data_IF_560306492607
#
_entry.id   IF_560306492607
#
_cell.length_a   1.000
_cell.length_b   1.000
_cell.length_c   1.000
_cell.angle_alpha   90.00
_cell.angle_beta   90.00
_cell.angle_gamma   90.00
#
_symmetry.space_group_name_H-M   'P 1'
#
loop_
_entity.id
_entity.type
_entity.pdbx_description
1 polymer ?
#
# COMPACT_ATOMS: atom_id res chain seq x y z
N UNK A 1 -44.95 6.28 -21.67
CA UNK A 1 -43.95 6.29 -20.43
C UNK A 1 -42.74 5.92 -20.42
N UNK A 2 -41.86 7.06 -20.36
CA UNK A 2 -40.37 6.68 -20.59
C UNK A 2 -39.68 6.18 -19.34
N UNK A 3 -39.35 4.97 -18.99
CA UNK A 3 -38.61 3.96 -17.79
C UNK A 3 -36.82 4.55 -18.35
N UNK A 4 -36.82 5.31 -17.50
CA UNK A 4 -35.60 6.18 -17.04
C UNK A 4 -34.65 5.19 -16.82
N UNK A 5 -33.58 5.54 -17.70
CA UNK A 5 -32.11 4.48 -17.49
C UNK A 5 -31.50 5.09 -15.99
N UNK A 6 -31.41 4.11 -15.01
CA UNK A 6 -30.73 5.13 -13.93
C UNK A 6 -29.94 3.58 -13.56
N UNK A 7 -28.85 3.26 -14.63
CA UNK A 7 -28.06 1.93 -14.09
C UNK A 7 -26.79 2.54 -14.67
N UNK A 8 -25.96 3.57 -14.47
CA UNK A 8 -24.40 2.88 -14.57
C UNK A 8 -23.57 3.78 -13.51
N UNK A 9 -24.17 4.61 -12.31
CA UNK A 9 -23.38 5.52 -11.56
C UNK A 9 -22.98 4.58 -10.24
N UNK A 10 -23.42 3.61 -10.18
CA UNK A 10 -22.79 2.76 -9.01
C UNK A 10 -21.78 1.64 -9.03
N UNK A 11 -21.43 1.98 -9.86
CA UNK A 11 -19.99 1.15 -9.95
C UNK A 11 -18.60 2.00 -10.38
N UNK A 12 -18.83 3.32 -9.90
CA UNK A 12 -17.28 4.44 -10.25
C UNK A 12 -17.19 4.65 -8.78
N UNK A 13 -18.02 4.30 -7.42
CA UNK A 13 -18.01 4.87 -6.32
C UNK A 13 -17.52 3.50 -5.23
N UNK A 14 -16.79 2.52 -6.27
CA UNK A 14 -16.27 1.23 -5.36
C UNK A 14 -14.48 1.65 -5.50
N UNK A 15 -14.10 2.30 -6.16
CA UNK A 15 -12.68 2.83 -6.47
C UNK A 15 -12.60 4.46 -5.72
N UNK A 16 -12.95 5.18 -5.76
CA UNK A 16 -13.44 6.75 -4.92
C UNK A 16 -13.46 6.67 -3.58
N UNK A 17 -13.32 5.45 -2.71
CA UNK A 17 -13.54 5.50 -1.49
C UNK A 17 -12.80 5.04 -0.33
N UNK A 18 -11.87 4.14 -0.71
CA UNK A 18 -10.91 3.70 0.12
C UNK A 18 -9.66 4.26 0.24
N UNK A 19 -9.41 5.26 1.15
CA UNK A 19 -8.11 5.83 1.65
C UNK A 19 -7.32 4.80 2.12
N UNK A 20 -6.30 4.77 1.99
CA UNK A 20 -5.53 3.89 2.99
C UNK A 20 -5.44 4.46 3.69
N UNK A 21 -5.30 4.00 5.42
CA UNK A 21 -4.77 4.49 6.55
C UNK A 21 -2.79 4.68 5.93
N UNK A 22 -2.77 5.48 6.50
CA UNK A 22 -1.31 5.85 6.31
C UNK A 22 -0.31 5.84 8.09
N UNK A 23 0.93 5.63 7.98
CA UNK A 23 1.13 5.47 9.15
C UNK A 23 2.75 6.48 9.21
N UNK A 24 3.34 7.07 10.16
CA UNK A 24 4.70 7.86 10.04
C UNK A 24 5.30 6.83 10.47
N UNK A 25 5.63 5.67 11.06
CA UNK A 25 6.67 4.54 11.58
C UNK A 25 6.38 3.45 9.83
N UNK A 26 7.53 2.63 9.85
CA UNK A 26 7.34 1.48 9.13
C UNK A 26 6.69 0.46 9.41
N UNK A 27 5.81 -0.38 9.23
CA UNK A 27 5.94 -1.87 9.77
C UNK A 27 6.82 -2.81 9.81
N UNK A 28 7.85 -2.81 8.82
CA UNK A 28 9.30 -3.58 9.34
C UNK A 28 10.28 -3.13 9.72
N UNK A 29 10.83 -4.41 10.59
CA UNK A 29 12.16 -4.34 10.85
C UNK A 29 13.34 -4.83 10.52
N UNK A 30 14.40 -5.10 10.30
CA UNK A 30 15.43 -6.16 9.28
C UNK A 30 14.79 -7.65 9.81
N UNK A 31 14.61 -7.76 10.79
CA UNK A 31 14.31 -9.31 11.26
C UNK A 31 12.89 -9.56 10.87
N UNK A 32 11.77 -8.70 10.64
CA UNK A 32 10.57 -9.24 9.78
C UNK A 32 10.44 -9.32 8.16
N UNK A 33 11.58 -8.61 7.68
CA UNK A 33 11.49 -8.27 6.36
C UNK A 33 11.62 -10.03 5.83
N UNK A 34 10.74 -10.35 4.86
CA UNK A 34 10.73 -11.61 3.90
C UNK A 34 11.05 -11.21 2.35
N UNK A 35 11.03 -12.39 1.63
CA UNK A 35 11.63 -12.45 0.08
C UNK A 35 10.57 -13.39 -0.25
N UNK A 36 9.86 -13.29 -1.21
CA UNK A 36 8.96 -14.21 -2.20
C UNK A 36 9.19 -13.67 -3.26
N UNK A 37 9.71 -15.05 -4.18
CA UNK A 37 10.44 -14.87 -5.39
C UNK A 37 8.94 -14.59 -6.44
N UNK A 38 7.96 -15.46 -5.73
CA UNK A 38 6.91 -15.51 -6.67
C UNK A 38 6.02 -14.12 -6.48
N UNK A 39 6.60 -13.32 -5.73
CA UNK A 39 5.70 -12.39 -6.22
C UNK A 39 6.14 -11.38 -6.85
N UNK A 40 7.14 -11.34 -7.49
CA UNK A 40 7.74 -10.63 -8.66
C UNK A 40 6.84 -11.03 -10.22
N UNK A 41 7.02 -10.16 -10.89
CA UNK A 41 6.31 -10.04 -12.55
C UNK A 41 4.93 -8.92 -12.12
N UNK A 42 4.37 -9.09 -13.19
CA UNK A 42 2.94 -8.14 -13.59
C UNK A 42 1.56 -9.19 -12.75
N UNK A 43 1.22 -8.66 -11.78
CA UNK A 43 -0.39 -8.81 -11.29
C UNK A 43 -1.43 -7.73 -11.57
N UNK A 44 -2.96 -8.66 -12.09
CA UNK A 44 -3.77 -7.85 -13.32
C UNK A 44 -5.15 -7.90 -11.86
N UNK A 45 -5.72 -7.22 -11.86
CA UNK A 45 -6.66 -7.27 -11.46
C UNK A 45 -8.18 -8.00 -12.03
N UNK A 46 -8.90 -9.20 -11.26
CA UNK A 46 -9.51 -9.68 -11.90
C UNK A 46 -10.89 -8.79 -12.15
N UNK A 47 -11.50 -8.74 -13.24
CA UNK A 47 -12.64 -7.95 -13.45
C UNK A 47 -12.49 -7.13 -15.10
N UNK A 48 -12.97 -6.17 -15.31
CA UNK A 48 -13.91 -5.38 -16.67
C UNK A 48 -12.31 -4.70 -16.99
N UNK A 49 -12.03 -4.68 -18.22
CA UNK A 49 -11.09 -3.74 -19.12
C UNK A 49 -11.76 -2.59 -18.37
N UNK A 50 -10.81 -1.11 -18.71
CA UNK A 50 -9.70 -1.48 -18.16
C UNK A 50 -9.00 -1.97 -17.05
N UNK A 51 -7.80 -2.65 -16.66
CA UNK A 51 -7.52 -3.65 -15.34
C UNK A 51 -6.62 -2.57 -14.60
N UNK A 52 -6.51 -2.92 -13.35
CA UNK A 52 -5.52 -2.43 -12.52
C UNK A 52 -4.10 -3.04 -12.46
N UNK A 53 -3.16 -2.47 -12.47
CA UNK A 53 -2.04 -3.41 -12.26
C UNK A 53 -0.98 -3.45 -11.43
N UNK A 54 -0.56 -4.07 -10.96
CA UNK A 54 0.54 -4.31 -10.28
C UNK A 54 2.18 -5.07 -10.27
N UNK A 55 2.84 -4.32 -10.46
CA UNK A 55 4.19 -4.91 -10.91
C UNK A 55 5.71 -4.97 -10.03
N UNK A 56 5.79 -5.98 -9.34
CA UNK A 56 6.50 -5.96 -8.82
C UNK A 56 8.10 -6.27 -9.33
N UNK A 57 9.39 -5.30 -9.48
CA UNK A 57 10.81 -5.91 -9.54
C UNK A 57 11.44 -5.66 -8.41
N UNK A 58 12.58 -6.53 -8.80
CA UNK A 58 13.78 -6.35 -7.78
C UNK A 58 13.97 -4.81 -7.55
N UNK A 59 13.85 -4.20 -6.34
CA UNK A 59 14.68 -3.07 -6.07
C UNK A 59 16.18 -2.65 -6.26
N UNK A 60 16.31 -1.76 -7.17
CA UNK A 60 17.59 -1.30 -7.46
C UNK A 60 18.54 -1.06 -6.93
N UNK A 61 20.07 -1.72 -6.83
CA UNK A 61 20.84 -1.18 -5.86
C UNK A 61 21.11 0.20 -5.60
N UNK A 62 20.66 1.16 -6.85
CA UNK A 62 20.49 2.83 -6.75
C UNK A 62 19.73 3.16 -6.12
N UNK A 63 18.34 2.29 -5.38
CA UNK A 63 17.42 2.82 -4.77
C UNK A 63 17.62 2.19 -3.05
N UNK A 64 18.63 1.34 -2.89
CA UNK A 64 19.11 0.72 -1.91
C UNK A 64 20.61 1.08 -1.14
N UNK A 65 21.24 2.17 -2.02
CA UNK A 65 22.29 2.90 -1.64
C UNK A 65 21.65 4.25 -0.73
N UNK A 66 20.82 4.96 -0.63
CA UNK A 66 20.57 5.93 -0.79
C UNK A 66 19.61 5.31 0.72
N UNK A 67 19.75 4.50 1.05
CA UNK A 67 19.13 3.49 2.59
C UNK A 67 20.14 3.63 3.82
N UNK A 68 20.05 4.08 5.16
CA UNK A 68 20.37 3.43 6.03
C UNK A 68 21.54 2.50 5.67
N UNK A 69 22.83 2.62 5.95
CA UNK A 69 23.87 1.39 6.02
C UNK A 69 23.56 0.13 6.38
N UNK A 70 22.80 0.45 7.83
CA UNK A 70 22.11 -0.44 8.73
C UNK A 70 20.87 -1.18 8.60
N UNK A 71 20.20 -0.67 7.19
CA UNK A 71 19.51 -1.17 6.89
C UNK A 71 19.28 -1.62 5.28
N UNK A 72 20.13 -1.62 4.73
CA UNK A 72 20.25 -1.87 3.02
C UNK A 72 20.38 -3.41 2.61
N UNK A 73 20.67 -4.10 3.43
CA UNK A 73 20.78 -5.73 3.22
C UNK A 73 19.44 -5.90 3.67
N UNK A 74 18.27 -5.43 4.62
CA UNK A 74 17.45 -6.28 4.39
C UNK A 74 16.45 -5.54 3.71
N UNK A 75 16.43 -3.97 2.99
CA UNK A 75 15.48 -3.42 2.44
C UNK A 75 16.02 -3.64 0.94
N UNK A 76 17.32 -4.24 0.45
CA UNK A 76 17.64 -5.06 -0.35
C UNK A 76 16.48 -6.25 -0.80
N UNK A 77 16.29 -7.07 0.12
CA UNK A 77 14.78 -7.68 0.10
C UNK A 77 13.11 -7.36 -0.29
N UNK A 78 13.53 -6.24 -0.53
CA UNK A 78 12.19 -5.35 -0.68
C UNK A 78 12.00 -5.29 -2.31
N UNK A 79 10.51 -4.71 -2.61
CA UNK A 79 10.08 -4.48 -4.58
C UNK A 79 10.32 -2.95 -4.63
N UNK A 80 10.65 -2.90 -5.79
CA UNK A 80 9.92 -1.89 -6.61
C UNK A 80 8.60 -2.50 -7.02
N UNK A 81 7.64 -1.29 -6.26
CA UNK A 81 5.94 -1.80 -6.91
C UNK A 81 5.71 -0.39 -7.60
N UNK A 82 5.19 -0.50 -9.10
CA UNK A 82 4.44 -0.13 -10.11
C UNK A 82 3.18 -0.32 -9.78
N UNK A 83 2.54 0.50 -10.00
CA UNK A 83 0.82 0.50 -9.95
C UNK A 83 0.40 1.51 -10.79
N UNK A 84 -0.61 0.79 -11.97
CA UNK A 84 -1.08 1.60 -13.13
C UNK A 84 -2.97 1.72 -12.46
N UNK A 85 -3.36 2.22 -12.61
CA UNK A 85 -5.31 2.11 -12.73
C UNK A 85 -5.88 2.45 -13.64
N UNK A 86 -6.85 1.94 -13.57
CA UNK A 86 -7.64 1.71 -14.81
C UNK A 86 -7.92 3.28 -15.96
N UNK A 87 -7.45 4.53 -15.01
CA UNK A 87 -7.51 6.05 -15.82
C UNK A 87 -5.99 6.19 -16.91
N UNK A 88 -5.31 4.39 -16.36
CA UNK A 88 -3.60 5.01 -16.97
C UNK A 88 -2.68 5.70 -16.18
N UNK A 89 -3.33 6.06 -14.85
CA UNK A 89 -2.19 7.02 -14.11
C UNK A 89 -1.57 5.94 -13.36
N UNK A 90 -0.30 6.33 -12.68
CA UNK A 90 0.75 5.69 -12.73
C UNK A 90 1.38 6.11 -11.43
N UNK A 91 1.72 4.90 -10.42
CA UNK A 91 2.53 5.40 -9.20
C UNK A 91 3.64 4.32 -8.47
N UNK A 92 4.96 4.97 -8.06
CA UNK A 92 6.14 3.91 -8.25
C UNK A 92 6.17 4.01 -6.36
N UNK A 93 6.30 2.82 -6.16
CA UNK A 93 6.60 2.24 -4.55
C UNK A 93 7.43 1.77 -4.09
N UNK A 94 8.37 1.62 -3.36
CA UNK A 94 8.88 0.95 -2.76
C UNK A 94 7.97 -0.18 -1.22
N UNK A 95 7.91 -1.56 -1.55
CA UNK A 95 7.41 -2.30 -1.42
C UNK A 95 7.90 -3.69 -0.22
N UNK A 96 8.29 -3.31 0.80
CA UNK A 96 8.30 -4.57 1.63
C UNK A 96 7.52 -5.76 2.45
N UNK A 97 7.78 -6.50 1.91
CA UNK A 97 7.05 -7.95 2.36
C UNK A 97 7.70 -8.52 4.09
N UNK A 98 6.56 -8.55 4.74
CA UNK A 98 7.02 -8.72 6.45
C UNK A 98 5.86 -9.84 6.42
N UNK A 99 6.73 -11.03 7.51
CA UNK A 99 6.17 -11.42 8.36
C UNK A 99 6.12 -11.78 9.72
N UNK A 100 4.77 -11.28 9.94
CA UNK A 100 4.43 -11.24 11.30
C UNK A 100 4.01 -12.64 11.73
N UNK A 101 4.56 -13.47 12.67
CA UNK A 101 4.18 -14.59 13.01
C UNK A 101 3.62 -15.46 11.77
N UNK A 102 2.44 -15.83 10.88
CA UNK A 102 2.37 -16.91 10.06
C UNK A 102 1.76 -15.82 9.26
N UNK A 103 1.10 -14.54 9.52
CA UNK A 103 0.82 -13.84 9.14
C UNK A 103 1.41 -13.19 7.82
N UNK A 104 1.32 -12.60 6.32
CA UNK A 104 1.78 -11.71 5.90
C UNK A 104 1.28 -10.40 5.51
N UNK A 105 2.55 -8.95 5.19
CA UNK A 105 2.05 -8.33 5.21
C UNK A 105 3.08 -7.35 4.00
N UNK A 106 2.56 -6.01 3.12
CA UNK A 106 3.12 -5.30 2.22
C UNK A 106 3.25 -4.37 3.09
N UNK A 107 4.38 -3.11 3.13
CA UNK A 107 4.64 -2.07 4.00
C UNK A 107 4.77 -1.68 2.62
N UNK A 108 4.04 -0.32 1.79
CA UNK A 108 4.05 -0.10 0.82
C UNK A 108 4.68 1.78 1.13
N UNK A 109 5.66 2.39 0.77
CA UNK A 109 6.26 3.79 0.58
C UNK A 109 6.46 4.25 -0.71
N UNK A 110 5.73 5.65 -0.99
CA UNK A 110 6.25 5.99 -2.08
C UNK A 110 7.49 5.88 -2.42
N UNK A 111 8.18 6.02 -3.69
CA UNK A 111 8.80 6.21 -4.30
C UNK A 111 9.67 7.45 -3.91
N UNK A 112 10.68 8.26 -3.51
CA UNK A 112 11.33 9.61 -3.83
C UNK A 112 10.12 10.62 -4.96
N UNK A 113 9.62 11.26 -4.64
CA UNK A 113 9.61 12.18 -5.63
C UNK A 113 10.13 12.54 -7.18
N UNK A 114 10.18 11.49 -8.05
CA UNK A 114 10.97 12.06 -9.71
C UNK A 114 11.43 13.32 -9.13
N UNK A 115 12.67 13.39 -9.06
CA UNK A 115 13.76 14.48 -9.28
C UNK A 115 13.49 14.60 -10.95
N UNK A 116 12.68 15.65 -11.52
CA UNK A 116 12.64 14.95 -12.50
C UNK A 116 13.19 16.43 -12.82
N UNK A 117 14.28 15.92 -13.30
CA UNK A 117 15.28 16.98 -14.25
C UNK A 117 14.54 17.29 -16.04
N UNK A 118 14.03 16.67 -16.30
CA UNK A 118 12.95 16.94 -17.39
C UNK A 118 11.46 17.06 -17.44
N UNK A 119 11.19 17.67 -16.81
CA UNK A 119 9.05 18.28 -17.01
C UNK A 119 9.28 19.55 -16.20
N UNK A 120 9.22 20.50 -16.34
CA UNK A 120 8.73 22.08 -15.89
C UNK A 120 7.66 22.09 -15.03
N UNK A 121 6.73 21.12 -15.47
CA UNK A 121 5.75 21.07 -14.11
C UNK A 121 6.14 20.80 -12.74
N UNK A 122 6.90 19.50 -12.98
CA UNK A 122 7.86 19.07 -11.98
C UNK A 122 8.55 19.76 -11.13
N UNK A 123 9.03 20.79 -12.00
CA UNK A 123 10.01 21.54 -11.46
C UNK A 123 9.56 22.76 -10.24
N UNK A 124 7.82 22.98 -10.68
CA UNK A 124 7.42 23.65 -9.54
C UNK A 124 7.21 23.49 -8.12
N UNK A 125 7.28 21.87 -8.27
CA UNK A 125 6.80 21.21 -6.92
C UNK A 125 8.32 21.29 -6.00
N UNK A 126 9.80 20.89 -6.37
CA UNK A 126 10.62 20.85 -6.07
C UNK A 126 11.07 21.11 -4.64
N UNK A 127 10.47 22.89 -4.34
CA UNK A 127 10.09 23.30 -3.00
C UNK A 127 9.26 22.71 -1.96
N UNK A 128 8.31 22.29 -2.68
CA UNK A 128 6.96 21.81 -1.97
C UNK A 128 7.49 20.57 -1.23
N UNK A 129 8.63 19.80 -2.31
CA UNK A 129 8.90 18.39 -1.65
C UNK A 129 9.99 18.49 -0.58
N UNK A 130 10.34 19.74 0.04
CA UNK A 130 11.13 19.22 1.21
C UNK A 130 9.83 19.13 2.60
N UNK A 131 8.95 19.64 2.06
CA UNK A 131 7.49 19.60 3.25
C UNK A 131 6.66 18.41 3.45
N UNK A 132 6.99 17.25 2.10
CA UNK A 132 6.80 16.40 2.04
C UNK A 132 7.58 15.17 3.05
N UNK A 133 6.41 14.74 3.81
CA UNK A 133 7.44 13.30 4.83
C UNK A 133 6.55 11.69 3.80
N UNK A 134 7.47 10.59 3.47
CA UNK A 134 7.36 9.59 3.34
C UNK A 134 6.41 8.94 4.41
N UNK A 135 5.37 8.68 4.15
CA UNK A 135 4.56 7.59 4.68
C UNK A 135 4.48 6.24 4.75
N UNK A 136 4.09 5.23 4.95
CA UNK A 136 4.02 4.00 4.86
C UNK A 136 2.52 3.42 4.72
N UNK A 137 2.25 2.41 3.96
CA UNK A 137 0.57 2.18 3.62
C UNK A 137 0.82 0.38 3.79
N UNK A 138 0.28 -0.20 4.50
CA UNK A 138 0.03 -1.79 5.24
C UNK A 138 -1.24 -2.48 3.90
N UNK A 139 -0.80 -3.40 3.43
CA UNK A 139 -1.63 -4.33 2.98
C UNK A 139 -1.43 -5.46 3.26
N UNK A 140 -2.50 -6.28 3.75
CA UNK A 140 -2.53 -7.45 4.14
C UNK A 140 -2.47 -8.47 3.10
N UNK A 141 -1.54 -9.51 3.06
CA UNK A 141 -1.47 -10.43 1.59
C UNK A 141 -1.87 -11.61 2.18
N UNK A 142 -3.19 -12.61 1.78
CA UNK A 142 -3.84 -13.16 2.08
C UNK A 142 -2.90 -14.73 1.98
N UNK A 143 -2.70 -14.52 0.37
CA UNK A 143 -1.93 -15.45 -0.47
C UNK A 143 -1.19 -15.03 -1.43
N UNK A 144 0.13 -16.25 -2.10
CA UNK A 144 0.77 -15.60 -2.68
C UNK A 144 0.72 -17.16 -3.65
N UNK A 145 0.66 -17.24 -4.86
CA UNK A 145 0.74 -18.39 -5.74
C UNK A 145 0.25 -18.30 -7.03
N UNK A 146 -0.51 -18.87 -7.68
CA UNK A 146 -0.97 -18.57 -9.24
C UNK A 146 -2.01 -17.39 -9.00
N UNK A 147 -2.69 -17.06 -8.04
CA UNK A 147 -3.63 -15.54 -7.48
C UNK A 147 -2.63 -15.44 -6.28
N UNK A 148 -2.50 -13.70 -6.49
CA UNK A 148 -1.78 -12.90 -5.27
C UNK A 148 -3.33 -12.46 -4.68
N UNK A 149 -3.67 -12.70 -3.49
CA UNK A 149 -4.55 -12.02 -2.75
C UNK A 149 -4.38 -11.44 -1.91
N UNK A 150 -5.01 -10.12 -1.94
CA UNK A 150 -4.48 -9.06 -0.91
C UNK A 150 -6.22 -8.34 -0.03
N UNK A 151 -5.55 -7.81 1.14
CA UNK A 151 -6.82 -6.73 1.56
C UNK A 151 -6.13 -5.60 1.59
N UNK A 152 -6.81 -4.59 0.95
CA UNK A 152 -6.42 -3.30 1.44
C UNK A 152 -6.80 -2.41 2.89
N UNK A 153 -6.10 -1.37 3.60
CA UNK A 153 -6.82 -0.96 5.08
C UNK A 153 -7.73 0.26 4.21
N UNK A 154 -8.56 0.21 5.36
CA UNK A 154 -9.25 1.19 5.28
C UNK A 154 -9.90 1.91 5.96
N UNK A 155 -9.68 3.83 6.17
CA UNK A 155 -9.64 4.47 7.05
C UNK A 155 -11.58 4.91 7.77
N UNK A 156 -12.56 4.32 6.77
CA UNK A 156 -13.53 4.51 7.72
C UNK A 156 -13.83 2.80 8.42
N UNK A 157 -13.47 1.69 8.34
CA UNK A 157 -13.56 1.02 8.73
C UNK A 157 -12.66 1.03 10.57
N UNK A 158 -11.19 1.62 10.39
CA UNK A 158 -10.33 1.66 10.74
C UNK A 158 -11.39 2.87 11.84
N UNK A 159 -11.73 4.06 11.56
CA UNK A 159 -12.96 4.76 12.69
C UNK A 159 -13.33 4.09 13.32
N UNK A 160 -13.98 3.31 12.56
CA UNK A 160 -15.34 2.31 13.27
C UNK A 160 -14.41 1.24 14.30
N UNK A 161 -13.41 0.72 14.29
CA UNK A 161 -12.40 0.01 15.34
C UNK A 161 -11.59 0.52 16.36
N UNK A 162 -11.46 1.95 16.17
CA UNK A 162 -11.21 2.63 17.17
C UNK A 162 -12.02 2.90 18.65
N UNK A 163 -13.46 3.59 17.90
CA UNK A 163 -14.56 3.38 18.20
C UNK A 163 -15.06 2.65 19.47
N UNK A 164 -14.88 1.20 18.88
CA UNK A 164 -14.70 0.01 20.35
C UNK A 164 -13.17 0.23 20.89
N UNK A 165 -12.18 0.11 20.25
CA UNK A 165 -11.35 0.23 21.39
C UNK A 165 -10.22 1.27 21.06
N UNK A 166 -10.32 2.71 21.95
CA UNK A 166 -9.67 3.86 21.75
C UNK A 166 -8.47 3.91 22.18
N UNK A 167 -7.82 2.18 22.74
CA UNK A 167 -6.45 2.04 22.67
C UNK A 167 -5.67 1.42 22.11
N UNK A 168 -6.29 0.89 20.74
CA UNK A 168 -5.46 -0.14 19.83
C UNK A 168 -4.54 0.20 19.24
N UNK A 169 -4.17 1.26 18.79
CA UNK A 169 -2.95 1.69 18.44
C UNK A 169 -3.18 3.56 18.63
N UNK A 170 -1.74 4.19 18.52
CA UNK A 170 -1.60 5.39 18.86
C UNK A 170 -1.74 5.97 17.59
N UNK A 171 -2.96 7.37 17.21
CA UNK A 171 -2.59 7.84 15.77
C UNK A 171 -3.02 9.39 16.30
N UNK A 172 -2.92 9.82 15.28
CA UNK A 172 -3.45 11.51 15.02
C UNK A 172 -4.59 11.87 13.92
N UNK A 173 -5.40 12.39 14.28
CA UNK A 173 -6.37 13.08 12.98
C UNK A 173 -5.54 14.14 12.36
N UNK A 174 -5.32 13.96 10.65
CA UNK A 174 -4.89 15.41 9.81
C UNK A 174 -6.03 15.66 8.91
N UNK A 175 -6.20 16.64 8.47
CA UNK A 175 -7.51 16.70 7.66
C UNK A 175 -8.48 15.68 7.28
N UNK A 176 -9.40 15.27 9.15
CA UNK A 176 -10.33 13.91 8.97
C UNK A 176 -9.92 12.85 8.64
N UNK A 177 -8.42 12.73 8.68
CA UNK A 177 -8.16 11.82 8.14
C UNK A 177 -6.92 11.02 9.58
N UNK A 178 -7.19 9.72 9.81
CA UNK A 178 -6.28 8.91 10.61
C UNK A 178 -4.66 8.78 9.65
N UNK A 179 -3.63 9.04 10.65
CA UNK A 179 -2.48 9.17 10.48
C UNK A 179 -2.23 8.07 11.98
N UNK A 180 -1.26 7.28 11.65
CA UNK A 180 -0.66 6.53 12.86
C UNK A 180 0.39 6.66 13.12
N UNK A 181 0.90 7.01 14.45
CA UNK A 181 2.00 7.51 14.93
C UNK A 181 2.53 6.92 16.52
N UNK A 182 2.17 5.69 16.31
CA UNK A 182 2.52 4.12 16.87
C UNK A 182 3.87 4.09 16.50
N UNK A 183 4.78 3.43 17.17
CA UNK A 183 5.58 2.70 17.58
C UNK A 183 6.03 1.30 16.25
N UNK A 184 6.95 1.19 15.20
CA UNK A 184 7.13 0.29 14.34
C UNK A 184 6.46 -1.58 15.77
N UNK A 185 6.93 -1.42 16.54
CA UNK A 185 6.73 -3.12 17.22
C UNK A 185 5.08 -2.78 18.04
N UNK A 186 4.51 -1.53 18.61
CA UNK A 186 3.15 -1.07 18.44
C UNK A 186 2.29 -1.07 17.31
N UNK A 187 2.40 -0.89 16.28
CA UNK A 187 1.73 -1.34 14.73
C UNK A 187 2.39 -3.00 14.44
N UNK A 188 2.99 -3.16 14.72
CA UNK A 188 3.31 -5.06 14.23
C UNK A 188 2.41 -5.44 15.18
N UNK A 189 2.22 -5.03 16.78
CA UNK A 189 0.97 -5.87 17.36
C UNK A 189 -0.02 -5.77 17.16
N UNK A 190 -0.78 -4.14 16.73
CA UNK A 190 -1.62 -3.88 16.35
C UNK A 190 -2.34 -4.27 14.95
N UNK A 191 -1.32 -4.52 14.02
CA UNK A 191 -1.90 -4.80 12.46
C UNK A 191 -1.72 -6.78 12.75
N UNK A 192 -1.08 -7.41 13.43
CA UNK A 192 -1.27 -8.84 13.75
C UNK A 192 -2.40 -8.71 14.41
N UNK A 193 -3.08 -8.38 15.98
CA UNK A 193 -4.35 -8.45 16.14
C UNK A 193 -5.02 -8.34 15.29
N UNK A 194 -5.52 -7.42 14.49
CA UNK A 194 -6.41 -7.24 13.57
C UNK A 194 -6.26 -7.41 12.12
N UNK A 195 -5.79 -8.48 11.79
CA UNK A 195 -5.06 -8.87 10.56
C UNK A 195 -6.09 -9.34 9.79
N UNK A 196 -7.18 -10.14 10.65
CA UNK A 196 -8.13 -10.99 9.93
C UNK A 196 -9.79 -9.88 10.33
N UNK A 197 -10.36 -9.01 10.86
CA UNK A 197 -10.76 -7.81 11.26
C UNK A 197 -11.15 -6.91 9.93
N UNK A 198 -12.42 -7.29 9.36
CA UNK A 198 -12.82 -6.66 8.00
C UNK A 198 -13.30 -5.39 8.52
N UNK A 199 -12.87 -4.81 9.40
CA UNK A 199 -12.97 -3.05 9.47
C UNK A 199 -11.67 -2.65 9.37
N UNK A 200 -10.13 -3.32 9.45
CA UNK A 200 -9.36 -3.03 9.30
C UNK A 200 -8.92 -3.48 8.11
N UNK A 201 -9.24 -4.14 6.89
CA UNK A 201 -9.17 -5.18 6.36
C UNK A 201 -10.23 -5.60 5.26
N UNK A 202 -11.23 -4.99 4.96
CA UNK A 202 -12.41 -5.29 4.47
C UNK A 202 -12.66 -6.23 3.20
N UNK A 203 -12.08 -5.80 2.19
CA UNK A 203 -12.37 -6.17 0.81
C UNK A 203 -10.94 -7.18 0.43
N UNK A 204 -11.07 -8.46 0.20
CA UNK A 204 -10.22 -8.95 -0.45
C UNK A 204 -10.40 -8.97 -2.18
N UNK A 205 -8.99 -8.35 -2.21
CA UNK A 205 -8.88 -8.00 -4.05
C UNK A 205 -8.13 -9.22 -4.48
N UNK A 206 -8.33 -9.90 -5.56
CA UNK A 206 -7.71 -11.07 -6.51
C UNK A 206 -7.01 -10.50 -7.55
N UNK A 207 -5.75 -10.54 -7.24
CA UNK A 207 -4.77 -10.58 -8.75
C UNK A 207 -4.35 -11.74 -9.19
N UNK A 208 -4.26 -11.95 -10.80
CA UNK A 208 -4.04 -12.97 -11.67
C UNK A 208 -2.89 -12.73 -12.27
N UNK A 209 -1.71 -13.73 -11.99
CA UNK A 209 -0.56 -13.48 -12.94
C UNK A 209 -0.87 -13.16 -14.70
N UNK A 210 -0.01 -11.84 -15.04
CA UNK A 210 -0.31 -11.60 -16.49
C UNK A 210 0.54 -12.61 -17.03
N UNK A 211 0.27 -13.15 -18.25
CA UNK A 211 1.00 -14.41 -18.74
C UNK A 211 2.10 -13.52 -20.03
N UNK A 212 3.13 -13.70 -19.58
CA UNK A 212 4.16 -13.32 -20.78
C UNK A 212 3.73 -12.97 -22.31
#
# INVERSE_FOLDING_TARGET
MRAKKLLPYCLAALLAGCVPIVSLHPLFTKETITFEEQLLGTWVEDGNQPQVTWEFAHLEESAASRLPAELRDALAKCYRLNIADKEGRKGSFTACLIKLQDKLFLDVMPDRFPSGEQDPEQMRLVYNAFFFMPVHSFVRVSSIGDQLRIRLTDDEGFKKLIQDDLKAVKYDVIDDRPVLTASTEELQAFVAKYADDERLFPSEVTLTRKSK
#
